data_IF_605916247967
#
_entry.id   IF_605916247967
#
_cell.length_a   1.000
_cell.length_b   1.000
_cell.length_c   1.000
_cell.angle_alpha   90.00
_cell.angle_beta   90.00
_cell.angle_gamma   90.00
#
_symmetry.space_group_name_H-M   'P 1'
#
loop_
_entity.id
_entity.type
_entity.pdbx_description
1 polymer ?
#
# COMPACT_ATOMS: atom_id res chain seq x y z
N UNK A 1 -5.61 6.50 1.82
CA UNK A 1 -4.79 6.78 0.69
C UNK A 1 -5.97 6.71 -0.13
N UNK A 2 -6.01 8.22 -1.04
CA UNK A 2 -6.87 7.84 -2.42
C UNK A 2 -5.69 7.22 -3.51
N UNK A 3 -5.73 5.94 -3.76
CA UNK A 3 -5.45 4.91 -4.88
C UNK A 3 -5.31 5.72 -6.17
N UNK A 4 -4.72 5.74 -7.34
CA UNK A 4 -4.60 6.14 -8.46
C UNK A 4 -3.58 5.12 -9.36
N UNK A 5 -3.99 3.65 -9.74
CA UNK A 5 -2.79 3.17 -10.06
C UNK A 5 -2.77 3.32 -11.53
N UNK A 6 -1.35 3.22 -11.94
CA UNK A 6 -1.19 3.54 -13.72
C UNK A 6 -0.79 1.93 -14.40
N UNK A 7 0.27 1.27 -13.36
CA UNK A 7 0.95 0.41 -14.28
C UNK A 7 1.50 -0.65 -13.35
N UNK A 8 2.51 -2.10 -13.70
CA UNK A 8 2.80 -2.76 -12.87
C UNK A 8 1.74 -3.26 -11.81
N UNK A 9 2.47 -3.61 -10.30
CA UNK A 9 1.65 -3.68 -9.69
C UNK A 9 0.52 -3.04 -8.77
N UNK A 10 0.54 -1.78 -9.26
CA UNK A 10 -0.71 -0.71 -8.39
C UNK A 10 -1.87 -1.04 -8.32
N UNK A 11 -2.16 -1.84 -9.15
CA UNK A 11 -3.38 -2.25 -9.40
C UNK A 11 -3.93 -3.25 -8.11
N UNK A 12 -3.06 -4.44 -8.41
CA UNK A 12 -3.17 -5.22 -6.54
C UNK A 12 -2.51 -4.18 -5.29
N UNK A 13 -1.64 -3.54 -5.61
CA UNK A 13 -1.22 -2.71 -4.27
C UNK A 13 -2.88 -2.11 -4.11
N UNK A 14 -3.87 -1.39 -4.99
CA UNK A 14 -4.97 -1.03 -5.13
C UNK A 14 -5.64 -1.62 -4.43
N UNK A 15 -5.62 -2.62 -4.61
CA UNK A 15 -6.69 -3.82 -3.88
C UNK A 15 -6.32 -3.92 -2.68
N UNK A 16 -5.15 -4.43 -2.32
CA UNK A 16 -4.74 -4.49 -0.66
C UNK A 16 -4.94 -3.22 -0.11
N UNK A 17 -4.83 -2.23 -0.29
CA UNK A 17 -4.95 -1.13 0.34
C UNK A 17 -6.72 -0.81 0.55
N UNK A 18 -7.48 -1.12 -0.92
CA UNK A 18 -8.75 -0.69 -0.45
C UNK A 18 -9.38 -1.71 0.39
N UNK A 19 -9.27 -2.77 0.05
CA UNK A 19 -10.31 -3.95 0.07
C UNK A 19 -9.73 -5.10 1.74
N UNK A 20 -8.14 -5.13 1.46
CA UNK A 20 -7.31 -6.13 2.65
C UNK A 20 -7.89 -5.36 3.73
N UNK A 21 -7.03 -3.98 3.43
CA UNK A 21 -6.52 -3.16 4.75
C UNK A 21 -7.60 -1.89 4.93
N UNK A 22 -8.41 -2.03 4.17
CA UNK A 22 -9.73 -0.23 4.38
C UNK A 22 -8.98 0.17 4.37
N UNK A 23 -7.66 1.12 4.35
CA UNK A 23 -7.57 2.14 4.41
C UNK A 23 -7.31 3.36 3.44
N UNK A 24 -8.18 2.87 2.57
CA UNK A 24 -7.79 4.16 1.25
C UNK A 24 -9.41 4.09 0.44
N UNK A 25 -9.12 5.03 -0.80
CA UNK A 25 -10.49 4.86 -1.27
C UNK A 25 -9.71 5.15 -3.06
N UNK A 26 -10.27 4.56 -3.98
CA UNK A 26 -10.15 4.54 -5.13
C UNK A 26 -10.30 5.56 -6.02
N UNK A 27 -9.84 6.03 -6.75
CA UNK A 27 -10.30 7.10 -7.40
C UNK A 27 -10.66 6.68 -8.77
N UNK A 28 -10.85 5.69 -9.00
CA UNK A 28 -11.38 4.68 -10.30
C UNK A 28 -10.67 4.46 -11.48
N UNK A 29 -9.46 4.60 -11.91
CA UNK A 29 -8.37 4.22 -12.16
C UNK A 29 -8.58 2.61 -12.82
N UNK A 30 -8.85 2.50 -14.30
CA UNK A 30 -9.01 0.99 -14.55
C UNK A 30 -8.39 0.39 -15.45
N UNK A 31 -7.14 1.48 -16.11
CA UNK A 31 -6.44 1.18 -17.62
C UNK A 31 -5.17 0.56 -17.07
N UNK A 32 -4.64 -0.48 -17.19
CA UNK A 32 -3.27 -0.70 -16.77
C UNK A 32 -2.27 -0.14 -18.44
N UNK A 33 -1.08 -0.09 -18.43
CA UNK A 33 -0.41 0.38 -19.43
C UNK A 33 0.95 1.69 -18.97
N UNK A 34 1.60 2.29 -19.64
CA UNK A 34 2.50 2.89 -20.00
C UNK A 34 2.41 3.91 -19.59
N UNK A 35 2.79 5.18 -19.44
CA UNK A 35 2.70 6.65 -19.37
C UNK A 35 2.50 7.25 -20.35
N UNK A 36 2.96 6.45 -21.89
CA UNK A 36 2.83 6.51 -23.10
C UNK A 36 1.87 6.78 -24.38
N UNK A 37 1.18 5.74 -23.51
CA UNK A 37 -0.39 5.33 -24.70
C UNK A 37 -1.70 6.86 -24.51
N UNK A 38 -1.07 7.19 -25.61
CA UNK A 38 -2.28 8.35 -26.00
C UNK A 38 -3.55 8.69 -25.57
N UNK A 39 -4.20 6.90 -25.69
CA UNK A 39 -5.71 6.79 -25.58
C UNK A 39 -5.57 7.02 -24.34
N UNK A 40 -4.91 7.12 -22.88
CA UNK A 40 -5.25 6.56 -21.72
C UNK A 40 -6.65 7.32 -21.03
N UNK A 41 -7.75 6.50 -20.74
CA UNK A 41 -8.77 7.07 -19.96
C UNK A 41 -8.42 8.10 -19.12
N UNK A 42 -8.65 9.90 -19.39
CA UNK A 42 -8.48 10.45 -18.19
C UNK A 42 -9.45 10.26 -17.42
N UNK A 43 -9.07 10.59 -15.99
CA UNK A 43 -9.97 10.38 -14.58
C UNK A 43 -10.68 11.84 -14.72
N UNK A 44 -11.69 11.96 -15.16
CA UNK A 44 -12.65 13.22 -14.62
C UNK A 44 -12.69 13.70 -13.35
N UNK A 45 -12.59 15.21 -13.23
CA UNK A 45 -12.27 15.68 -11.83
C UNK A 45 -13.52 15.39 -10.88
N UNK A 46 -14.35 14.93 -11.61
CA UNK A 46 -15.28 14.76 -10.44
C UNK A 46 -15.35 13.33 -9.57
N UNK A 47 -14.66 12.52 -10.21
CA UNK A 47 -14.34 11.70 -9.86
C UNK A 47 -13.35 11.66 -8.41
N UNK A 48 -12.30 12.35 -9.02
CA UNK A 48 -11.36 13.18 -8.16
C UNK A 48 -11.84 13.67 -6.92
N UNK A 49 -12.79 14.87 -7.03
CA UNK A 49 -13.35 15.40 -6.09
C UNK A 49 -14.33 14.26 -5.28
N UNK A 50 -14.78 13.36 -5.81
CA UNK A 50 -16.03 11.94 -4.87
C UNK A 50 -15.00 11.51 -4.07
N UNK A 51 -13.45 11.32 -4.98
CA UNK A 51 -12.93 10.81 -3.63
C UNK A 51 -11.92 10.90 -2.80
N UNK A 52 -11.56 12.48 -2.54
CA UNK A 52 -11.23 13.26 -2.30
C UNK A 52 -11.99 13.41 -0.83
N UNK A 53 -12.94 13.69 -1.19
CA UNK A 53 -14.18 13.99 -0.03
C UNK A 53 -14.53 12.77 0.45
N UNK A 54 -14.75 11.26 0.03
CA UNK A 54 -14.94 10.09 1.25
C UNK A 54 -13.66 10.02 1.79
N UNK A 55 -12.36 10.20 1.87
CA UNK A 55 -11.22 9.84 2.32
C UNK A 55 -11.10 11.50 3.81
N UNK A 56 -11.59 12.43 3.03
CA UNK A 56 -11.40 13.72 3.86
C UNK A 56 -12.37 14.12 4.90
N UNK A 57 -14.13 13.63 4.56
CA UNK A 57 -15.18 13.44 5.12
C UNK A 57 -14.94 13.42 6.63
N UNK A 58 -15.68 14.06 7.32
CA UNK A 58 -15.57 13.69 8.79
C UNK A 58 -16.38 12.66 9.44
N UNK A 59 -16.87 11.92 8.11
CA UNK A 59 -18.20 10.88 8.93
C UNK A 59 -17.43 9.51 9.08
N UNK A 60 -17.97 8.52 9.94
CA UNK A 60 -17.63 7.05 10.71
C UNK A 60 -16.74 6.33 9.23
N UNK A 61 -17.19 6.08 8.15
CA UNK A 61 -16.55 5.51 7.30
C UNK A 61 -14.48 6.02 7.07
N UNK A 62 -13.91 7.59 7.10
CA UNK A 62 -13.39 8.26 6.74
C UNK A 62 -12.63 8.17 8.61
N UNK A 63 -13.46 8.32 9.24
CA UNK A 63 -12.89 8.02 10.87
C UNK A 63 -12.14 6.51 11.19
N UNK A 64 -12.70 5.70 10.54
CA UNK A 64 -12.46 4.14 10.72
C UNK A 64 -10.86 4.23 9.55
N UNK A 65 -11.04 4.25 8.87
CA UNK A 65 -10.03 4.79 7.67
C UNK A 65 -8.86 4.87 8.37
N UNK A 66 -8.84 5.76 9.15
CA UNK A 66 -7.66 6.94 9.64
C UNK A 66 -7.33 5.98 11.07
N UNK A 67 -8.39 5.57 11.65
CA UNK A 67 -8.05 4.56 12.86
C UNK A 67 -7.21 3.78 12.78
N UNK A 68 -7.28 2.68 11.34
CA UNK A 68 -6.53 1.57 10.83
C UNK A 68 -5.29 2.09 10.39
N UNK A 69 -5.30 2.97 9.70
CA UNK A 69 -4.19 3.62 9.03
C UNK A 69 -3.27 3.61 10.19
N UNK A 70 -3.74 4.35 10.97
CA UNK A 70 -2.66 4.59 13.03
C UNK A 70 -2.53 3.23 13.02
N UNK A 71 -3.43 2.21 13.29
CA UNK A 71 -2.56 0.86 13.74
C UNK A 71 -1.93 0.08 13.12
N UNK A 72 -1.75 0.07 11.79
CA UNK A 72 -0.46 -0.32 10.70
C UNK A 72 0.43 0.28 10.32
N UNK A 73 0.30 1.90 11.05
CA UNK A 73 1.62 2.42 11.50
C UNK A 73 2.20 1.90 12.51
N UNK A 74 1.35 1.61 13.78
CA UNK A 74 2.18 1.35 14.74
C UNK A 74 2.86 0.02 14.68
N UNK A 75 2.00 -1.04 13.90
CA UNK A 75 2.68 -2.75 13.56
C UNK A 75 3.77 -2.27 13.05
N UNK A 76 3.42 -1.43 11.60
CA UNK A 76 5.02 -1.39 10.78
C UNK A 76 6.11 -0.85 11.65
N UNK A 77 5.81 -0.01 12.80
CA UNK A 77 6.76 0.60 13.20
C UNK A 77 7.45 -0.46 14.46
N UNK A 78 6.90 -1.21 15.19
CA UNK A 78 7.28 -2.41 15.62
C UNK A 78 7.67 -3.49 15.09
N UNK A 79 7.79 -4.09 13.50
CA UNK A 79 8.47 -5.07 12.99
C UNK A 79 9.76 -4.79 12.95
N UNK A 80 9.95 -3.58 12.66
CA UNK A 80 11.49 -2.97 12.63
C UNK A 80 12.32 -2.54 14.03
N UNK A 81 11.56 -2.60 14.89
CA UNK A 81 12.24 -1.97 16.25
C UNK A 81 12.39 -3.08 17.39
N UNK A 82 12.86 -4.28 16.33
CA UNK A 82 13.06 -5.54 16.92
C UNK A 82 12.25 -6.47 17.17
N UNK A 83 11.20 -6.06 16.28
CA UNK A 83 10.17 -7.18 15.81
C UNK A 83 10.47 -8.25 14.47
N UNK A 84 9.33 -8.30 14.23
CA UNK A 84 9.44 -9.83 13.34
C UNK A 84 9.99 -9.42 12.36
N UNK A 85 10.64 -8.10 11.61
CA UNK A 85 10.84 -7.85 9.95
C UNK A 85 13.02 -7.82 11.14
N UNK A 86 13.10 -7.05 11.77
CA UNK A 86 14.38 -7.32 13.01
C UNK A 86 14.64 -8.56 12.70
N UNK A 87 14.05 -9.53 13.81
CA UNK A 87 14.31 -11.05 13.13
C UNK A 87 14.26 -11.93 12.64
N UNK A 88 13.86 -11.35 10.89
CA UNK A 88 13.71 -12.16 9.88
C UNK A 88 15.15 -11.76 9.45
N UNK A 89 15.69 -10.33 9.20
CA UNK A 89 16.78 -10.14 8.86
C UNK A 89 18.10 -10.67 9.19
N UNK A 90 17.50 -11.00 10.89
CA UNK A 90 18.91 -11.63 11.73
C UNK A 90 19.04 -13.10 11.22
N UNK A 91 18.41 -13.39 11.35
CA UNK A 91 17.95 -15.38 10.51
C UNK A 91 18.13 -15.19 9.22
N UNK A 92 18.44 -14.16 8.11
CA UNK A 92 18.44 -14.22 7.12
C UNK A 92 19.97 -14.00 6.98
N UNK A 93 20.64 -13.36 7.94
CA UNK A 93 21.82 -13.24 7.87
C UNK A 93 22.62 -14.46 8.87
N UNK A 94 22.29 -15.13 9.86
CA UNK A 94 22.84 -16.40 10.04
C UNK A 94 22.81 -17.58 9.11
N UNK A 95 21.71 -17.63 8.41
CA UNK A 95 21.36 -18.36 7.47
C UNK A 95 23.00 -18.44 6.33
N UNK A 96 22.96 -17.15 5.85
CA UNK A 96 23.97 -16.61 4.83
C UNK A 96 25.65 -17.43 5.48
N UNK A 97 25.70 -16.66 7.18
CA UNK A 97 27.12 -17.14 7.45
C UNK A 97 27.10 -18.80 7.46
N UNK A 98 26.20 -19.23 7.84
CA UNK A 98 25.78 -20.69 8.00
C UNK A 98 26.28 -21.56 6.40
N UNK A 99 25.84 -21.01 5.49
CA UNK A 99 26.36 -21.39 3.83
C UNK A 99 27.69 -21.43 3.43
N UNK A 100 27.91 -20.02 3.88
CA UNK A 100 29.85 -19.49 3.50
C UNK A 100 30.40 -20.44 4.38
N UNK A 101 30.50 -20.74 5.65
CA UNK A 101 31.56 -21.49 6.24
C UNK A 101 31.28 -23.04 6.02
N UNK A 102 30.09 -23.67 5.27
CA UNK A 102 30.16 -24.79 4.49
C UNK A 102 31.11 -25.13 3.42
N UNK A 103 31.45 -24.00 2.80
CA UNK A 103 32.31 -23.87 1.48
C UNK A 103 33.39 -23.24 1.28
N UNK A 104 33.92 -23.38 2.87
CA UNK A 104 35.21 -23.12 3.21
C UNK A 104 35.82 -24.00 4.13
#
# INVERSE_FOLDING_TARGET
MVTWPITAEQFINEKFITEVLRIGVQVGSKEWGYHDKEDRLVIRREKVADAVLRLMAGGDAAAEMKRRAREYATLAKTAVEGGSSYTDVEALIEELRVRQNMFN
#
